data_IF_282859041106
#
_entry.id   IF_282859041106
#
_cell.length_a   1.000
_cell.length_b   1.000
_cell.length_c   1.000
_cell.angle_alpha   90.00
_cell.angle_beta   90.00
_cell.angle_gamma   90.00
#
_symmetry.space_group_name_H-M   'P 1'
#
loop_
_entity.id
_entity.type
_entity.pdbx_description
1 polymer ?
#
# COMPACT_ATOMS: atom_id res chain seq x y z
N UNK A 1 6.60 0.84 -20.53
CA UNK A 1 6.19 2.04 -21.47
C UNK A 1 6.22 3.67 -21.01
N UNK A 2 6.12 4.55 -22.53
CA UNK A 2 6.24 6.05 -21.77
C UNK A 2 5.30 6.84 -22.66
N UNK A 3 4.75 7.25 -21.96
CA UNK A 3 3.86 8.64 -22.63
C UNK A 3 2.62 8.07 -23.14
N UNK A 4 1.87 7.22 -22.91
CA UNK A 4 0.62 5.84 -22.95
C UNK A 4 -0.33 6.79 -22.50
N UNK A 5 -1.84 6.84 -22.93
CA UNK A 5 -2.72 7.09 -22.40
C UNK A 5 -3.86 5.35 -22.26
N UNK A 6 -4.01 5.46 -21.22
CA UNK A 6 -4.86 4.34 -20.99
C UNK A 6 -6.41 4.49 -20.49
N UNK A 7 -7.47 4.51 -21.18
CA UNK A 7 -8.48 5.77 -21.15
C UNK A 7 -9.67 4.47 -21.46
N UNK A 8 -11.38 4.55 -20.61
CA UNK A 8 -11.92 4.21 -20.67
C UNK A 8 -12.14 2.57 -21.00
N UNK A 9 -11.48 2.48 -19.86
CA UNK A 9 -11.50 0.27 -19.65
C UNK A 9 -12.70 0.28 -18.82
N UNK A 10 -13.58 -0.52 -19.90
CA UNK A 10 -14.96 -1.20 -18.82
C UNK A 10 -14.62 -2.93 -18.46
N UNK A 11 -14.10 -3.36 -19.27
CA UNK A 11 -14.19 -4.49 -19.01
C UNK A 11 -12.40 -5.35 -19.70
N UNK A 12 -12.83 -6.50 -18.78
CA UNK A 12 -10.88 -7.32 -18.65
C UNK A 12 -10.16 -7.13 -17.29
N UNK A 13 -9.39 -7.85 -17.06
CA UNK A 13 -8.88 -7.78 -15.77
C UNK A 13 -8.21 -6.40 -15.60
N UNK A 14 -7.38 -5.89 -16.41
CA UNK A 14 -6.73 -4.31 -16.02
C UNK A 14 -6.76 -3.64 -17.24
N UNK A 15 -6.67 -2.24 -17.32
CA UNK A 15 -6.11 -1.13 -18.27
C UNK A 15 -4.73 -1.93 -18.88
N UNK A 16 -3.91 -1.90 -17.72
CA UNK A 16 -2.60 -3.10 -17.84
C UNK A 16 -2.34 -3.57 -17.21
N UNK A 17 -2.18 -4.94 -17.37
CA UNK A 17 -1.69 -6.13 -16.76
C UNK A 17 0.10 -6.52 -17.06
N UNK A 18 0.91 -6.34 -16.58
CA UNK A 18 2.10 -6.90 -16.25
C UNK A 18 2.31 -7.72 -15.39
N UNK A 19 2.83 -9.01 -15.69
CA UNK A 19 2.53 -10.54 -14.96
C UNK A 19 3.64 -10.90 -15.95
N UNK A 20 4.84 -11.32 -15.10
CA UNK A 20 5.99 -12.16 -15.63
C UNK A 20 6.83 -12.39 -14.38
N UNK A 21 7.39 -14.05 -14.62
CA UNK A 21 8.67 -13.94 -13.60
C UNK A 21 10.05 -13.84 -13.82
N UNK A 22 10.29 -13.30 -15.05
CA UNK A 22 11.61 -13.23 -15.85
C UNK A 22 11.81 -11.84 -16.20
N UNK A 23 11.32 -11.19 -15.96
CA UNK A 23 11.61 -9.63 -16.26
C UNK A 23 12.56 -8.86 -14.77
N UNK A 24 13.40 -7.98 -15.58
CA UNK A 24 14.29 -7.08 -14.90
C UNK A 24 14.01 -5.91 -14.14
N UNK A 25 13.27 -5.65 -14.99
CA UNK A 25 12.56 -4.15 -15.00
C UNK A 25 11.18 -3.88 -16.18
N UNK A 26 10.28 -3.30 -14.79
CA UNK A 26 9.19 -2.62 -15.44
C UNK A 26 9.28 -1.40 -15.41
N UNK A 27 9.36 -0.13 -16.27
CA UNK A 27 8.99 1.12 -15.84
C UNK A 27 7.67 1.60 -16.23
N UNK A 28 6.90 2.40 -16.05
CA UNK A 28 6.18 2.95 -16.48
C UNK A 28 6.24 4.40 -16.08
N UNK A 29 6.55 5.32 -17.07
CA UNK A 29 6.52 7.02 -16.88
C UNK A 29 5.73 7.67 -17.59
N UNK A 30 5.51 9.08 -17.25
CA UNK A 30 4.99 10.08 -17.69
C UNK A 30 3.60 9.80 -18.81
N UNK A 31 2.42 8.62 -18.09
CA UNK A 31 1.77 8.11 -18.34
C UNK A 31 0.34 8.63 -18.08
N UNK A 32 -0.83 8.38 -18.60
CA UNK A 32 -1.79 8.76 -18.60
C UNK A 32 -3.11 7.89 -17.97
N UNK A 33 -3.92 7.58 -16.85
CA UNK A 33 -4.68 6.21 -16.78
C UNK A 33 -5.68 6.65 -16.56
N UNK A 34 -6.93 7.09 -17.45
CA UNK A 34 -8.58 7.77 -16.95
C UNK A 34 -9.56 7.20 -17.35
N UNK A 35 -10.74 6.84 -16.69
CA UNK A 35 -11.97 6.88 -16.75
C UNK A 35 -12.05 4.95 -16.86
N UNK A 36 -11.04 4.75 -16.23
CA UNK A 36 -10.87 3.09 -15.89
C UNK A 36 -12.00 2.99 -14.99
N UNK A 37 -13.16 1.78 -15.15
CA UNK A 37 -13.82 1.24 -14.68
C UNK A 37 -13.47 -0.55 -13.94
N UNK A 38 -12.25 -0.87 -14.41
CA UNK A 38 -11.32 -1.78 -13.97
C UNK A 38 -10.47 -1.31 -13.67
N UNK A 39 -9.49 -2.14 -12.76
CA UNK A 39 -7.80 -1.55 -12.37
C UNK A 39 -7.28 -1.47 -13.42
N UNK A 40 -6.73 -0.03 -13.10
CA UNK A 40 -6.16 0.64 -14.15
C UNK A 40 -4.58 -0.13 -14.91
N UNK A 41 -3.61 -0.50 -13.55
CA UNK A 41 -2.75 -0.93 -13.73
C UNK A 41 -2.63 -2.14 -12.53
N UNK A 42 -2.07 -3.33 -13.74
CA UNK A 42 -1.45 -4.21 -12.32
C UNK A 42 -0.27 -4.86 -13.07
N UNK A 43 0.81 -4.58 -11.52
CA UNK A 43 1.82 -5.58 -11.95
C UNK A 43 2.36 -6.54 -10.66
N UNK A 44 2.57 -7.36 -11.50
CA UNK A 44 3.03 -8.73 -10.57
C UNK A 44 4.31 -8.77 -11.24
N UNK A 45 5.36 -8.87 -10.33
CA UNK A 45 6.94 -9.29 -10.54
C UNK A 45 7.07 -10.16 -9.54
N UNK A 46 6.68 -11.80 -10.48
CA UNK A 46 7.58 -12.93 -9.50
C UNK A 46 8.87 -13.01 -9.66
N UNK A 47 10.03 -13.07 -8.76
CA UNK A 47 11.15 -12.79 -9.27
C UNK A 47 11.79 -13.82 -8.19
N UNK A 48 12.84 -14.76 -8.25
CA UNK A 48 12.89 -16.10 -7.95
C UNK A 48 14.82 -15.88 -7.75
N UNK A 49 15.59 -15.49 -9.17
CA UNK A 49 17.13 -15.57 -8.66
C UNK A 49 17.76 -14.38 -8.70
N UNK A 50 17.04 -13.96 -9.55
CA UNK A 50 17.06 -12.38 -10.28
C UNK A 50 17.05 -10.89 -9.68
N UNK A 51 17.32 -10.07 -9.16
CA UNK A 51 16.27 -8.85 -8.65
C UNK A 51 15.72 -8.37 -10.02
N UNK A 52 14.49 -8.08 -9.50
CA UNK A 52 13.65 -7.50 -10.52
C UNK A 52 13.17 -5.87 -9.79
N UNK A 53 13.06 -4.88 -10.53
CA UNK A 53 12.48 -3.75 -10.52
C UNK A 53 11.13 -3.10 -10.73
N UNK A 54 10.45 -2.29 -10.15
CA UNK A 54 9.35 -1.63 -10.99
C UNK A 54 8.98 -0.48 -10.71
N UNK A 55 9.22 0.83 -11.86
CA UNK A 55 9.01 1.79 -11.66
C UNK A 55 7.55 2.28 -11.94
N UNK A 56 7.12 2.90 -11.23
CA UNK A 56 5.67 4.09 -11.59
C UNK A 56 6.10 5.23 -11.30
N UNK A 57 6.41 6.26 -12.52
CA UNK A 57 6.80 7.79 -12.27
C UNK A 57 6.23 8.51 -12.65
N UNK A 58 6.25 9.63 -12.95
CA UNK A 58 5.86 10.84 -13.00
C UNK A 58 4.21 10.55 -14.17
N UNK A 59 3.54 9.81 -13.53
CA UNK A 59 2.69 9.02 -14.35
C UNK A 59 1.13 9.90 -13.53
N UNK A 60 -0.32 10.13 -14.29
CA UNK A 60 -1.18 10.78 -13.72
C UNK A 60 -2.69 9.63 -14.00
N UNK A 61 -3.02 9.38 -12.51
CA UNK A 61 -4.06 8.18 -12.36
C UNK A 61 -5.70 9.41 -12.11
N UNK A 62 -6.40 9.78 -12.96
CA UNK A 62 -7.78 10.30 -12.53
C UNK A 62 -8.75 9.73 -13.37
N UNK A 63 -10.03 10.05 -12.37
CA UNK A 63 -11.51 9.56 -12.16
C UNK A 63 -11.51 7.84 -12.68
N UNK A 64 -10.34 6.96 -11.99
CA UNK A 64 -10.66 5.69 -11.93
C UNK A 64 -11.41 5.20 -11.41
N UNK A 65 -12.04 3.54 -11.04
CA UNK A 65 -12.73 2.87 -10.21
C UNK A 65 -12.03 1.74 -9.94
N UNK A 66 -12.52 0.53 -9.07
CA UNK A 66 -11.83 -0.16 -8.19
C UNK A 66 -10.40 -0.10 -7.56
N UNK A 67 -9.76 -1.20 -7.48
CA UNK A 67 -8.42 -0.68 -7.06
C UNK A 67 -7.52 0.04 -8.68
N UNK A 68 -7.55 0.92 -8.56
CA UNK A 68 -6.15 2.09 -9.29
C UNK A 68 -5.68 1.39 -9.68
N UNK A 69 -4.19 1.27 -8.91
CA UNK A 69 -2.86 0.36 -9.10
C UNK A 69 -3.28 -0.30 -7.92
N UNK A 70 -2.36 -1.54 -8.41
CA UNK A 70 -2.00 -2.84 -8.02
C UNK A 70 -0.70 -3.21 -8.50
N UNK A 71 0.20 -3.10 -6.82
CA UNK A 71 1.42 -3.73 -7.58
C UNK A 71 1.61 -4.58 -6.47
N UNK A 72 2.04 -6.18 -6.91
CA UNK A 72 2.67 -7.35 -6.41
C UNK A 72 4.41 -7.76 -6.37
N UNK A 73 4.70 -6.99 -5.22
CA UNK A 73 6.95 -7.28 -5.50
C UNK A 73 7.35 -8.31 -4.67
N UNK A 74 7.73 -9.26 -5.79
CA UNK A 74 8.24 -10.70 -5.61
C UNK A 74 9.47 -11.09 -4.57
N UNK A 75 9.42 -11.64 -4.00
CA UNK A 75 11.20 -11.85 -3.61
C UNK A 75 12.23 -11.07 -3.05
N UNK A 76 12.20 -10.82 -4.19
CA UNK A 76 14.36 -9.64 -4.90
C UNK A 76 13.61 -8.81 -5.54
N UNK A 77 11.96 -8.04 -5.65
CA UNK A 77 12.31 -7.01 -6.38
C UNK A 77 12.35 -5.85 -5.34
N UNK A 78 12.56 -4.88 -6.33
CA UNK A 78 12.60 -2.92 -5.53
C UNK A 78 11.76 -2.32 -6.38
N UNK A 79 10.82 -1.66 -5.53
CA UNK A 79 9.80 -0.60 -6.11
C UNK A 79 10.16 0.83 -6.02
N UNK A 80 9.79 1.42 -6.96
CA UNK A 80 9.94 3.01 -7.22
C UNK A 80 8.64 3.63 -7.32
N UNK A 81 7.76 3.97 -6.48
CA UNK A 81 6.36 4.49 -7.51
C UNK A 81 6.50 6.49 -6.53
N UNK A 82 6.97 7.00 -7.87
CA UNK A 82 7.88 8.27 -7.76
C UNK A 82 6.90 9.50 -8.40
N UNK A 83 6.67 10.76 -7.88
CA UNK A 83 6.27 11.78 -8.43
C UNK A 83 4.84 11.71 -9.53
N UNK A 84 3.67 10.60 -9.01
CA UNK A 84 2.48 10.17 -9.20
C UNK A 84 1.43 11.57 -8.95
N UNK A 85 0.55 11.02 -9.51
CA UNK A 85 -0.61 12.08 -8.97
C UNK A 85 -1.89 11.31 -9.16
N UNK A 86 -2.63 10.83 -7.87
CA UNK A 86 -3.78 9.86 -7.89
C UNK A 86 -4.78 10.99 -7.92
N UNK A 87 -5.68 11.76 -8.76
CA UNK A 87 -6.94 12.79 -8.55
C UNK A 87 -8.33 11.69 -9.07
N UNK A 88 -9.04 12.19 -7.99
CA UNK A 88 -10.54 12.22 -8.01
C UNK A 88 -10.75 10.42 -8.77
N UNK A 89 -10.23 9.39 -7.62
CA UNK A 89 -10.39 8.32 -8.11
C UNK A 89 -11.34 7.72 -7.16
N UNK A 90 -12.01 6.81 -7.18
CA UNK A 90 -12.61 5.51 -6.48
C UNK A 90 -14.25 6.43 -5.82
N UNK A 91 -14.62 7.03 -6.70
CA UNK A 91 -15.82 8.09 -5.89
C UNK A 91 -16.93 7.38 -6.05
N UNK A 92 -16.85 6.07 -6.37
CA UNK A 92 -18.05 5.21 -5.87
C UNK A 92 -17.83 4.43 -4.78
N UNK A 93 -16.70 4.69 -3.88
CA UNK A 93 -16.42 4.38 -2.29
C UNK A 93 -15.91 3.36 -1.77
N UNK A 94 -15.86 2.08 -3.21
CA UNK A 94 -15.38 1.44 -2.75
C UNK A 94 -13.80 0.55 -3.19
N UNK A 95 -12.82 -0.50 -2.61
CA UNK A 95 -11.69 -0.48 -3.10
C UNK A 95 -11.14 0.58 -2.69
N UNK A 96 -9.97 0.42 -3.18
CA UNK A 96 -8.88 1.66 -2.50
C UNK A 96 -7.72 2.07 -3.71
N UNK A 97 -6.98 3.07 -4.16
CA UNK A 97 -6.35 3.53 -4.82
C UNK A 97 -5.02 3.14 -5.39
N UNK A 98 -4.14 2.81 -3.92
CA UNK A 98 -2.89 2.55 -4.82
C UNK A 98 -2.66 1.38 -4.00
N UNK A 99 -2.76 -0.60 -3.55
CA UNK A 99 -1.99 -1.18 -3.07
C UNK A 99 -1.12 -1.93 -3.77
N UNK A 100 -0.06 -1.87 -2.59
CA UNK A 100 1.29 -2.55 -2.26
C UNK A 100 1.67 -4.10 -1.79
N UNK A 101 1.85 -5.01 -2.82
CA UNK A 101 2.06 -6.14 -1.47
C UNK A 101 3.52 -6.31 -2.01
N UNK A 102 4.43 -6.48 -0.76
CA UNK A 102 5.82 -7.01 -1.00
C UNK A 102 5.89 -8.23 -0.59
N UNK A 103 6.84 -9.67 -0.78
CA UNK A 103 7.27 -10.58 0.08
C UNK A 103 8.80 -10.96 0.10
N UNK A 104 9.00 -9.57 0.80
CA UNK A 104 10.83 -9.67 0.41
C UNK A 104 11.48 -11.33 1.13
N UNK A 105 12.17 -11.88 0.47
CA UNK A 105 13.11 -12.89 1.11
C UNK A 105 14.20 -12.64 2.36
N UNK A 106 14.60 -13.14 2.96
CA UNK A 106 15.76 -13.27 3.87
C UNK A 106 17.21 -12.57 3.50
N UNK A 107 17.92 -11.72 4.07
CA UNK A 107 18.73 -10.80 3.18
C UNK A 107 18.64 -9.68 2.83
N UNK A 108 17.13 -9.35 2.03
CA UNK A 108 16.89 -8.25 0.74
C UNK A 108 16.58 -7.15 1.08
N UNK A 109 17.12 -7.05 2.93
CA UNK A 109 16.88 -5.41 3.84
C UNK A 109 17.82 -4.86 2.99
N UNK A 110 18.65 -4.64 1.56
CA UNK A 110 19.09 -3.64 0.46
C UNK A 110 17.90 -3.58 -0.72
N UNK A 111 17.15 -4.22 -0.70
CA UNK A 111 16.04 -3.94 -1.29
C UNK A 111 14.90 -2.50 -1.60
N UNK A 112 15.03 -1.51 -1.78
CA UNK A 112 14.21 -0.25 -1.45
C UNK A 112 12.79 -0.65 -2.03
N UNK A 113 12.19 -0.40 -1.37
CA UNK A 113 10.67 -0.02 -1.50
C UNK A 113 9.79 1.34 -0.97
N UNK A 114 9.96 2.01 -2.08
CA UNK A 114 10.15 3.24 -2.00
C UNK A 114 8.86 4.32 -2.91
N UNK A 115 7.92 4.85 -1.87
CA UNK A 115 6.91 5.44 -2.12
C UNK A 115 6.72 7.09 -1.82
N UNK A 116 7.21 7.39 -2.70
CA UNK A 116 7.82 9.27 -2.49
C UNK A 116 7.19 10.25 -3.49
N UNK A 117 7.08 11.39 -2.91
CA UNK A 117 6.63 12.71 -3.78
C UNK A 117 5.30 12.39 -4.60
N UNK A 118 4.54 11.47 -4.21
CA UNK A 118 3.13 11.26 -4.63
C UNK A 118 2.46 12.15 -4.36
N UNK A 119 1.47 12.43 -5.18
CA UNK A 119 -0.29 13.63 -5.08
C UNK A 119 -1.55 12.66 -4.88
N UNK A 120 -2.00 12.34 -3.96
CA UNK A 120 -3.29 11.85 -3.45
C UNK A 120 -4.26 12.89 -3.24
N UNK A 121 -5.22 13.29 -4.12
CA UNK A 121 -6.28 14.45 -3.56
C UNK A 121 -7.38 13.95 -4.06
N UNK A 122 -8.72 14.01 -3.59
CA UNK A 122 -9.85 13.94 -3.83
C UNK A 122 -10.24 12.30 -4.02
N UNK A 123 -9.11 11.68 -3.29
CA UNK A 123 -9.52 10.25 -3.91
C UNK A 123 -10.90 9.91 -2.68
N UNK A 124 -11.81 8.96 -3.24
CA UNK A 124 -12.74 7.54 -2.49
C UNK A 124 -12.06 6.73 -2.19
N UNK A 125 -13.05 5.20 -2.11
CA UNK A 125 -12.43 4.59 -1.51
C UNK A 125 -12.42 4.41 -0.10
N UNK A 126 -11.89 3.04 0.61
CA UNK A 126 -11.51 2.75 1.90
C UNK A 126 -10.35 3.37 1.90
N UNK A 127 -9.18 3.57 1.14
CA UNK A 127 -8.10 3.78 1.45
C UNK A 127 -7.42 4.85 0.10
N UNK A 128 -6.66 5.83 0.60
CA UNK A 128 -5.87 6.01 -0.85
C UNK A 128 -4.24 5.18 -1.16
N UNK A 129 -4.00 4.46 0.27
CA UNK A 129 -2.46 3.85 0.02
C UNK A 129 -2.72 2.81 0.79
N UNK A 130 -2.65 1.54 0.70
CA UNK A 130 -2.43 0.53 1.69
C UNK A 130 -1.15 -0.49 1.14
N UNK A 131 -0.37 -0.14 2.09
CA UNK A 131 1.31 -0.63 2.25
C UNK A 131 1.23 -2.19 2.88
N UNK A 132 1.75 -3.04 2.05
CA UNK A 132 1.61 -4.42 2.85
C UNK A 132 2.97 -5.03 2.71
N UNK A 133 3.54 -5.83 3.49
CA UNK A 133 4.87 -6.43 3.29
C UNK A 133 4.83 -7.74 4.77
N UNK A 134 4.81 -8.61 3.99
CA UNK A 134 4.52 -10.24 4.05
C UNK A 134 5.94 -10.97 4.55
N UNK A 135 6.14 -12.15 5.45
CA UNK A 135 7.09 -12.47 5.91
C UNK A 135 7.89 -11.91 6.87
N UNK A 136 8.74 -12.38 7.52
CA UNK A 136 9.37 -11.97 9.14
C UNK A 136 10.80 -10.87 8.40
N UNK A 137 10.60 -11.02 7.13
CA UNK A 137 12.28 -10.50 6.95
C UNK A 137 12.06 -8.87 6.54
N UNK A 138 13.02 -7.86 6.85
CA UNK A 138 12.90 -6.67 7.17
C UNK A 138 13.58 -6.12 5.42
N UNK A 139 12.25 -6.08 5.19
CA UNK A 139 12.85 -5.03 3.75
C UNK A 139 12.74 -3.33 3.75
N UNK A 140 13.54 -2.42 3.39
CA UNK A 140 13.43 -1.22 3.81
C UNK A 140 12.40 -0.39 2.79
N UNK A 141 10.77 -0.62 3.49
CA UNK A 141 9.96 0.03 3.13
C UNK A 141 9.90 1.63 3.36
N UNK A 142 9.52 2.77 2.79
CA UNK A 142 9.75 4.09 2.94
C UNK A 142 8.78 4.66 1.95
N UNK A 143 7.29 5.22 2.93
CA UNK A 143 6.52 5.81 2.51
C UNK A 143 6.77 7.64 2.73
N UNK A 144 7.44 8.26 2.07
CA UNK A 144 8.03 9.54 2.53
C UNK A 144 7.47 10.79 1.55
N UNK A 145 7.22 11.97 1.69
CA UNK A 145 7.80 13.28 1.03
C UNK A 145 5.96 12.87 -0.37
N UNK A 146 5.09 12.53 0.17
CA UNK A 146 4.17 11.89 -0.43
C UNK A 146 2.80 13.62 0.16
N UNK A 147 2.05 13.74 -0.62
CA UNK A 147 0.84 14.93 0.02
C UNK A 147 -0.19 13.77 -0.19
N UNK A 148 -1.68 13.91 0.80
CA UNK A 148 -2.73 13.26 1.23
C UNK A 148 -3.55 14.71 1.04
N UNK A 149 -4.65 15.05 0.43
CA UNK A 149 -5.20 16.46 0.75
C UNK A 149 -6.70 15.89 0.06
N UNK A 150 -7.93 16.18 0.73
CA UNK A 150 -8.75 16.42 0.43
C UNK A 150 -9.49 14.78 0.01
N UNK A 151 -8.99 13.79 0.52
CA UNK A 151 -9.34 12.24 0.16
C UNK A 151 -10.66 12.45 1.42
N UNK A 152 -11.87 11.35 1.08
CA UNK A 152 -12.78 11.15 1.43
C UNK A 152 -12.91 9.40 1.69
N UNK A 153 -12.18 8.91 2.21
CA UNK A 153 -11.71 7.49 2.27
C UNK A 153 -12.84 7.20 3.83
N UNK A 154 -13.16 6.14 3.69
CA UNK A 154 -13.99 5.41 4.47
C UNK A 154 -13.48 4.38 5.60
N UNK A 155 -12.08 4.04 5.27
CA UNK A 155 -11.38 3.88 6.51
C UNK A 155 -9.82 4.94 7.05
N UNK A 156 -9.27 5.25 5.75
CA UNK A 156 -7.77 5.80 5.84
C UNK A 156 -7.69 6.46 4.93
N UNK A 157 -6.88 7.51 4.84
CA UNK A 157 -5.89 8.00 3.83
C UNK A 157 -4.89 7.33 3.33
N UNK A 158 -4.22 6.44 4.42
CA UNK A 158 -2.82 5.15 4.05
C UNK A 158 -3.82 4.27 5.39
N UNK A 159 -3.35 2.88 4.77
CA UNK A 159 -3.58 1.68 5.82
C UNK A 159 -2.14 1.07 5.33
N UNK A 160 -1.48 0.93 6.67
CA UNK A 160 -0.21 -0.35 6.77
C UNK A 160 -0.33 -1.17 7.72
N UNK A 161 -0.14 -2.17 7.48
CA UNK A 161 0.12 -3.90 7.80
C UNK A 161 1.41 -4.20 7.98
N UNK A 162 2.41 -3.83 7.95
CA UNK A 162 3.51 -4.20 8.22
C UNK A 162 4.84 -3.50 8.78
N UNK A 163 5.49 -3.71 9.68
CA UNK A 163 6.18 -2.92 10.87
C UNK A 163 7.29 -2.44 9.87
N UNK A 164 7.45 -2.92 8.66
CA UNK A 164 8.90 -2.56 8.13
C UNK A 164 8.54 -1.44 6.74
N UNK A 165 7.84 -0.37 7.02
CA UNK A 165 7.51 0.77 6.53
C UNK A 165 7.82 2.09 7.59
N UNK A 166 8.60 2.93 6.58
CA UNK A 166 8.72 3.91 7.49
C UNK A 166 8.13 5.34 6.92
N UNK A 167 7.20 6.04 7.81
CA UNK A 167 6.02 6.57 7.12
C UNK A 167 7.19 8.08 7.32
N UNK A 168 7.58 9.03 6.65
CA UNK A 168 8.37 10.35 7.00
C UNK A 168 8.00 11.53 6.15
N UNK A 169 7.95 12.56 6.56
CA UNK A 169 7.98 13.65 5.84
C UNK A 169 6.80 14.47 4.97
N UNK A 170 5.34 13.34 5.51
CA UNK A 170 4.22 13.41 4.68
C UNK A 170 3.66 14.45 5.07
N UNK A 171 2.70 15.13 4.07
CA UNK A 171 1.51 16.09 4.58
C UNK A 171 0.17 15.43 4.25
N UNK A 172 -0.75 15.27 5.26
CA UNK A 172 -1.74 14.56 5.60
C UNK A 172 -3.03 16.03 5.88
N UNK A 173 -4.26 16.17 5.03
CA UNK A 173 -5.13 17.25 5.21
C UNK A 173 -6.48 16.59 4.61
N UNK A 174 -6.82 15.41 5.17
CA UNK A 174 -7.96 15.06 4.63
C UNK A 174 -8.97 14.58 5.86
N UNK A 175 -10.04 16.31 5.70
CA UNK A 175 -11.22 16.37 6.60
C UNK A 175 -12.40 15.58 6.88
N UNK A 176 -12.61 14.26 5.77
CA UNK A 176 -13.80 13.89 5.63
C UNK A 176 -12.75 12.34 5.45
N UNK A 177 -11.89 12.13 5.24
CA UNK A 177 -11.53 10.60 5.49
C UNK A 177 -11.83 10.05 7.06
N UNK A 178 -12.10 9.09 7.25
CA UNK A 178 -12.23 8.40 8.52
C UNK A 178 -11.13 8.99 9.49
N UNK A 179 -9.94 8.00 8.91
CA UNK A 179 -8.50 8.43 10.01
C UNK A 179 -7.39 8.61 8.46
N UNK A 180 -6.54 9.56 9.04
CA UNK A 180 -5.15 9.72 8.24
C UNK A 180 -4.69 8.51 7.85
N UNK A 181 -4.45 7.52 9.56
CA UNK A 181 -3.63 6.79 9.19
C UNK A 181 -4.04 5.33 10.18
N UNK A 182 -4.88 4.24 9.16
CA UNK A 182 -4.65 3.20 10.10
C UNK A 182 -4.11 1.78 9.86
N UNK A 183 -3.33 1.19 11.24
CA UNK A 183 -2.29 0.40 11.67
C UNK A 183 -2.71 -0.62 12.19
N UNK A 184 -2.50 -1.59 11.30
CA UNK A 184 -3.43 -3.19 11.33
C UNK A 184 -2.22 -3.89 11.90
N UNK A 185 -1.97 -3.61 13.43
CA UNK A 185 -0.98 -4.94 14.23
C UNK A 185 -1.97 -5.10 15.47
N UNK A 186 -1.01 -6.50 15.65
CA UNK A 186 -1.52 -7.04 17.23
C UNK A 186 -1.32 -6.46 18.20
N UNK A 187 -0.20 -5.14 18.39
CA UNK A 187 0.59 -4.26 19.17
C UNK A 187 1.98 -5.02 19.12
N UNK A 188 2.65 -5.78 18.63
CA UNK A 188 3.40 -6.31 18.97
C UNK A 188 5.07 -5.49 18.62
N UNK A 189 4.45 -4.22 17.25
CA UNK A 189 5.67 -3.49 16.42
C UNK A 189 4.94 -2.31 16.78
N UNK A 190 6.42 -1.14 16.90
CA UNK A 190 6.43 0.12 16.82
C UNK A 190 6.46 0.69 15.64
N UNK A 191 5.13 1.71 15.23
CA UNK A 191 5.28 2.13 14.23
C UNK A 191 6.51 3.41 13.71
N UNK A 192 7.33 3.50 13.09
CA UNK A 192 8.68 4.42 12.35
C UNK A 192 7.62 5.45 11.58
N UNK A 193 6.86 6.84 12.63
CA UNK A 193 6.16 7.85 11.74
C UNK A 193 6.64 9.19 12.24
N UNK A 194 7.77 9.26 11.41
CA UNK A 194 8.39 10.83 11.91
C UNK A 194 8.55 12.40 10.52
N UNK A 195 8.12 13.36 11.50
CA UNK A 195 8.25 14.39 10.48
C UNK A 195 6.81 14.67 9.72
N UNK A 196 6.07 13.46 9.88
CA UNK A 196 4.51 14.10 9.52
C UNK A 196 3.69 15.43 9.84
N UNK A 197 3.23 15.96 9.26
CA UNK A 197 1.73 16.90 9.16
C UNK A 197 0.55 15.78 9.13
N UNK A 198 0.21 15.94 10.25
CA UNK A 198 -1.70 14.94 10.07
C UNK A 198 -2.48 15.88 9.80
N UNK A 199 -2.63 17.18 9.82
CA UNK A 199 -3.54 18.05 9.39
C UNK A 199 -4.76 17.77 10.21
N UNK A 200 -4.52 17.39 11.34
CA UNK A 200 -5.48 17.91 13.04
C UNK A 200 -4.47 17.63 14.10
N UNK A 201 -5.28 18.33 15.17
CA UNK A 201 -4.74 17.74 16.33
C UNK A 201 -5.22 17.06 17.09
N UNK A 202 -6.44 16.60 16.08
CA UNK A 202 -7.45 15.20 17.12
C UNK A 202 -6.28 13.78 16.55
N UNK A 203 -5.54 13.10 17.41
CA UNK A 203 -5.19 12.01 17.25
C UNK A 203 -5.88 10.60 17.44
N UNK A 204 -7.12 10.83 17.88
CA UNK A 204 -7.76 9.64 17.23
C UNK A 204 -8.77 9.79 15.55
N UNK A 205 -8.28 10.84 15.32
CA UNK A 205 -8.82 11.32 14.31
C UNK A 205 -7.59 10.77 13.05
N UNK A 206 -6.26 11.49 13.47
CA UNK A 206 -5.06 11.01 12.69
C UNK A 206 -4.63 9.61 12.97
N UNK A 207 -4.89 9.19 14.06
CA UNK A 207 -4.52 7.23 14.22
C UNK A 207 -5.67 6.38 14.49
N UNK A 208 -5.70 5.53 13.61
CA UNK A 208 -6.43 3.63 13.86
C UNK A 208 -5.04 3.33 14.38
N UNK A 209 -4.96 2.70 15.42
CA UNK A 209 -4.14 1.67 15.94
C UNK A 209 -4.12 1.26 17.58
N UNK A 210 -3.55 -0.06 18.05
CA UNK A 210 -3.41 0.01 18.84
C UNK A 210 -2.73 0.57 19.49
N UNK A 211 -2.78 1.11 21.06
CA UNK A 211 -2.00 1.96 22.12
C UNK A 211 -0.65 1.25 21.90
N UNK A 212 0.14 0.13 22.06
CA UNK A 212 1.14 -0.48 21.83
C UNK A 212 1.89 0.16 20.67
N UNK A 213 1.32 -0.37 19.33
CA UNK A 213 2.03 -0.06 18.54
C UNK A 213 2.67 1.42 17.96
N UNK A 214 1.45 2.95 18.94
CA UNK A 214 2.18 4.01 18.98
C UNK A 214 3.40 4.55 19.46
N UNK A 215 4.54 5.16 19.10
CA UNK A 215 5.36 5.53 19.68
C UNK A 215 5.22 6.86 20.70
N UNK A 216 5.41 6.68 22.26
CA UNK A 216 4.98 7.17 22.78
C UNK A 216 5.10 8.99 22.69
N UNK A 217 5.98 9.31 21.77
CA UNK A 217 6.06 10.80 21.48
C UNK A 217 4.51 11.58 20.70
N UNK A 218 3.68 10.19 20.12
CA UNK A 218 2.57 10.48 19.18
C UNK A 218 1.21 10.82 20.79
N UNK A 219 1.45 10.31 21.60
CA UNK A 219 0.08 10.09 22.76
C UNK A 219 -0.13 11.38 23.54
N UNK A 220 -1.36 11.63 23.67
CA UNK A 220 -1.75 12.92 24.62
C UNK A 220 -0.91 11.98 25.79
N UNK A 221 -0.26 12.58 26.72
CA UNK A 221 0.02 11.98 28.03
C UNK A 221 -1.29 11.69 28.88
N UNK A 222 -1.06 10.17 28.89
CA UNK A 222 -2.34 10.14 30.35
C UNK A 222 -1.51 9.55 30.82
N UNK A 223 -1.74 10.00 32.30
CA UNK A 223 -1.23 9.09 33.62
C UNK A 223 -1.73 8.36 33.58
N UNK A 224 -0.84 6.77 33.69
CA UNK A 224 -1.15 6.37 34.02
C UNK A 224 -0.54 5.42 35.14
N UNK A 225 -1.43 5.00 36.52
CA UNK A 225 -0.53 3.93 37.35
C UNK A 225 -0.27 2.70 36.70
N UNK A 226 0.59 2.18 37.61
CA UNK A 226 0.99 0.66 37.41
C UNK A 226 0.42 -0.19 38.05
N UNK A 227 -0.05 -1.26 37.06
CA UNK A 227 -0.76 -2.43 37.01
C UNK A 227 0.40 -3.20 37.14
N UNK A 228 0.39 -4.41 38.26
CA UNK A 228 1.44 -5.23 37.85
C UNK A 228 1.24 -6.51 37.07
N UNK A 229 2.71 -6.86 36.64
CA UNK A 229 2.80 -8.16 35.42
C UNK A 229 2.00 -9.50 35.60
N UNK A 230 0.93 -9.62 34.82
CA UNK A 230 0.99 -11.27 34.63
C UNK A 230 1.84 -12.07 33.70
N UNK A 231 2.22 -13.70 34.29
CA UNK A 231 2.88 -14.01 33.18
C UNK A 231 2.75 -14.05 31.86
N UNK A 232 3.46 -14.82 30.64
CA UNK A 232 2.64 -14.53 28.93
C UNK A 232 1.78 -16.03 29.00
N UNK A 233 0.94 -16.18 28.10
CA UNK A 233 1.01 -17.19 28.03
C UNK A 233 1.46 -18.60 27.08
N UNK A 234 1.36 -19.60 26.42
CA UNK A 234 2.35 -20.24 26.17
C UNK A 234 1.95 -20.72 24.94
N UNK A 235 2.17 -20.09 23.52
CA UNK A 235 1.24 -20.32 21.99
C UNK A 235 2.28 -21.64 21.46
N UNK A 236 1.51 -22.89 21.18
CA UNK A 236 2.16 -23.52 19.97
C UNK A 236 2.99 -23.46 18.81
N UNK A 237 3.60 -23.94 18.28
CA UNK A 237 4.55 -23.84 16.87
C UNK A 237 3.65 -25.06 16.06
N UNK A 238 2.74 -24.38 15.48
CA UNK A 238 2.94 -24.88 13.50
C UNK A 238 1.93 -23.73 13.20
N UNK A 239 1.93 -23.57 11.40
CA UNK A 239 2.11 -24.31 10.43
C UNK A 239 2.97 -23.82 9.22
N UNK A 240 3.87 -24.19 8.42
CA UNK A 240 4.13 -23.61 7.02
C UNK A 240 2.80 -23.05 5.91
N UNK A 241 2.62 -21.45 5.88
CA UNK A 241 1.89 -21.46 4.78
C UNK A 241 3.37 -20.82 3.82
N UNK A 242 4.28 -21.76 2.99
CA UNK A 242 4.49 -21.84 1.48
C UNK A 242 4.28 -21.97 0.87
N UNK A 243 2.95 -21.65 0.24
CA UNK A 243 2.23 -21.67 -1.17
C UNK A 243 1.98 -20.02 -1.76
N UNK A 244 2.80 -20.66 -3.10
CA UNK A 244 2.99 -19.64 -4.26
C UNK A 244 2.04 -18.77 -4.24
N UNK A 245 2.60 -17.28 -4.15
CA UNK A 245 2.37 -16.17 -4.57
C UNK A 245 1.24 -16.24 -6.43
N UNK A 246 0.34 -16.95 -6.23
CA UNK A 246 -0.27 -17.16 -7.75
C UNK A 246 -1.86 -16.01 -7.40
N UNK A 247 -1.42 -15.11 -8.35
CA UNK A 247 -2.48 -13.72 -8.54
C UNK A 247 -4.09 -14.73 -8.79
N UNK A 248 -4.57 -14.21 -7.48
CA UNK A 248 -5.65 -14.10 -7.38
C UNK A 248 -6.50 -13.15 -7.51
N UNK A 249 -6.42 -12.24 -8.19
CA UNK A 249 -7.02 -10.70 -8.79
C UNK A 249 -8.04 -11.07 -9.44
N UNK A 250 -9.09 -10.84 -8.78
CA UNK A 250 -10.74 -10.62 -9.17
C UNK A 250 -11.43 -9.64 -9.35
N UNK A 251 -11.13 -8.58 -10.37
CA UNK A 251 -11.85 -7.47 -10.69
C UNK A 251 -13.88 -8.45 -10.36
N UNK A 252 -14.21 -7.15 -9.98
CA UNK A 252 -15.81 -7.66 -9.38
C UNK A 252 -16.15 -7.58 -10.48
N UNK A 253 -15.97 -7.36 -11.87
CA UNK A 253 -16.42 -7.54 -13.13
C UNK A 253 -15.53 -8.28 -14.00
N UNK A 254 -15.12 -9.21 -13.68
CA UNK A 254 -13.94 -10.19 -14.44
C UNK A 254 -14.51 -11.86 -13.92
N UNK A 255 -14.82 -12.42 -14.75
CA UNK A 255 -14.56 -13.99 -14.37
C UNK A 255 -13.15 -14.18 -13.89
N UNK A 256 -13.12 -14.82 -12.83
CA UNK A 256 -11.48 -15.57 -12.43
C UNK A 256 -11.26 -16.76 -12.94
N UNK A 257 -10.39 -16.84 -13.50
CA UNK A 257 -9.96 -18.11 -14.53
C UNK A 257 -8.80 -18.39 -13.45
N UNK A 258 -8.76 -19.26 -12.33
CA UNK A 258 -7.68 -20.27 -11.69
C UNK A 258 -7.92 -21.16 -11.64
N UNK A 259 -8.04 -22.12 -12.82
CA UNK A 259 -8.22 -24.24 -12.79
C UNK A 259 -6.89 -24.26 -12.00
N UNK A 260 -7.15 -24.98 -11.01
CA UNK A 260 -6.12 -26.17 -10.15
C UNK A 260 -6.69 -27.62 -10.77
N UNK A 261 -5.86 -27.54 -11.81
CA UNK A 261 -5.96 -28.54 -11.95
C UNK A 261 -4.86 -29.55 -11.64
N UNK A 262 -4.78 -30.39 -10.95
CA UNK A 262 -3.82 -31.40 -10.66
C UNK A 262 -2.69 -31.22 -9.42
#
# INVERSE_FOLDING_TARGET
MRNITVADQSRGHAGVLVSTGWAEEVNIDSSLFTRNTVPSLIVALECHEQPSRTRLTNSTFINNEETVVHIDVGECGALEVSRNTFLENNNSGKEGVMMINAEPREGSSKIPLLVEENEFAKNGGEFSAMLTMHGSHAANGSFRQNRLHDNINSVASVVLTSPHYRLESNDFANPLSAHELDVRSDGSWKLQANNNNWGTDDMKKAFKAPESSLPLGIMPQVQVQPVQPNPPPIVPESSDYSQCAHLNFCSRRGRCEGELIF
#
